data_IF_291609435564
#
_entry.id   IF_291609435564
#
_cell.length_a   1.000
_cell.length_b   1.000
_cell.length_c   1.000
_cell.angle_alpha   90.00
_cell.angle_beta   90.00
_cell.angle_gamma   90.00
#
_symmetry.space_group_name_H-M   'P 1'
#
loop_
_entity.id
_entity.type
_entity.pdbx_description
1 polymer ?
#
# COMPACT_ATOMS: atom_id res chain seq x y z
N UNK A 1 -10.24 8.47 -14.07
CA UNK A 1 -10.13 6.84 -14.04
C UNK A 1 -10.88 6.26 -14.09
N UNK A 2 -12.26 6.50 -14.50
CA UNK A 2 -13.27 5.96 -15.14
C UNK A 2 -13.65 4.94 -16.03
N UNK A 3 -12.79 4.61 -16.97
CA UNK A 3 -12.28 3.90 -18.29
C UNK A 3 -11.84 2.79 -17.92
N UNK A 4 -11.15 2.34 -17.39
CA UNK A 4 -10.02 1.04 -17.49
C UNK A 4 -11.01 -0.13 -17.24
N UNK A 5 -11.62 0.16 -15.56
CA UNK A 5 -12.41 -0.81 -14.37
C UNK A 5 -14.30 -0.69 -15.17
N UNK A 6 -14.13 -0.13 -16.31
CA UNK A 6 -15.59 -0.01 -16.93
C UNK A 6 -15.30 -0.42 -18.64
N UNK A 7 -13.87 -0.82 -18.62
CA UNK A 7 -13.35 -1.46 -19.67
C UNK A 7 -13.66 -2.97 -19.61
N UNK A 8 -12.66 -3.14 -18.47
CA UNK A 8 -12.94 -4.92 -17.98
C UNK A 8 -14.36 -5.26 -17.84
N UNK A 9 -15.10 -4.74 -17.10
CA UNK A 9 -16.44 -5.26 -16.72
C UNK A 9 -17.29 -5.19 -17.90
N UNK A 10 -17.04 -4.29 -19.02
CA UNK A 10 -17.81 -4.23 -20.58
C UNK A 10 -17.28 -5.17 -21.09
N UNK A 11 -15.86 -5.77 -21.26
CA UNK A 11 -15.84 -7.03 -21.59
C UNK A 11 -15.79 -8.17 -21.25
N UNK A 12 -16.42 -8.06 -20.25
CA UNK A 12 -16.85 -9.55 -19.47
C UNK A 12 -18.32 -9.45 -19.37
N UNK A 13 -18.82 -8.15 -19.84
CA UNK A 13 -20.52 -8.08 -19.94
C UNK A 13 -20.34 -8.23 -21.27
N UNK A 14 -19.99 -7.95 -22.19
CA UNK A 14 -19.59 -8.17 -23.85
C UNK A 14 -19.58 -9.68 -23.90
N UNK A 15 -18.48 -10.45 -23.21
CA UNK A 15 -18.60 -12.02 -23.24
C UNK A 15 -19.76 -12.39 -23.05
N UNK A 16 -20.30 -12.25 -21.85
CA UNK A 16 -21.15 -12.82 -21.32
C UNK A 16 -22.67 -12.19 -22.46
N UNK A 17 -22.99 -11.77 -22.94
CA UNK A 17 -24.01 -11.31 -23.85
C UNK A 17 -23.49 -11.66 -25.29
N UNK A 18 -22.49 -12.04 -25.49
CA UNK A 18 -21.86 -12.87 -26.62
C UNK A 18 -21.98 -14.49 -26.70
N UNK A 19 -22.13 -15.10 -25.49
CA UNK A 19 -22.46 -16.54 -25.11
C UNK A 19 -23.82 -16.82 -25.61
N UNK A 20 -24.49 -16.19 -25.35
CA UNK A 20 -26.28 -15.66 -26.58
C UNK A 20 -26.05 -15.98 -27.79
N UNK A 21 -25.17 -15.54 -28.41
CA UNK A 21 -24.96 -15.46 -29.97
C UNK A 21 -24.70 -16.82 -30.13
N UNK A 22 -23.55 -18.15 -29.20
CA UNK A 22 -23.20 -19.15 -30.42
C UNK A 22 -24.42 -19.68 -30.13
N UNK A 23 -25.66 -19.39 -28.71
CA UNK A 23 -26.51 -20.29 -28.75
C UNK A 23 -27.91 -19.95 -29.32
N UNK A 24 -28.01 -18.57 -30.54
CA UNK A 24 -28.40 -18.19 -31.51
C UNK A 24 -28.66 -18.95 -32.11
N UNK A 25 -27.04 -18.83 -32.88
CA UNK A 25 -26.06 -19.71 -34.34
C UNK A 25 -26.87 -20.97 -33.49
N UNK A 26 -26.40 -21.96 -32.83
CA UNK A 26 -26.77 -23.41 -32.56
C UNK A 26 -28.14 -23.54 -32.82
N UNK A 27 -29.40 -22.94 -32.23
CA UNK A 27 -30.51 -22.86 -32.62
C UNK A 27 -30.88 -22.39 -33.97
N UNK A 28 -30.66 -21.40 -34.84
CA UNK A 28 -30.70 -21.37 -36.00
C UNK A 28 -29.98 -22.71 -36.91
N UNK A 29 -28.98 -23.03 -36.37
CA UNK A 29 -28.33 -23.99 -37.42
C UNK A 29 -29.42 -25.84 -36.91
N UNK A 30 -30.30 -26.02 -36.10
CA UNK A 30 -30.94 -26.66 -35.97
C UNK A 30 -32.28 -26.24 -36.58
N UNK A 31 -32.73 -25.15 -36.92
CA UNK A 31 -34.19 -24.99 -37.54
C UNK A 31 -33.61 -25.06 -38.79
N UNK A 32 -32.53 -25.20 -39.84
CA UNK A 32 -32.09 -25.60 -40.51
C UNK A 32 -31.55 -26.85 -40.76
N UNK A 33 -31.52 -27.48 -39.98
CA UNK A 33 -30.82 -29.33 -40.26
C UNK A 33 -29.22 -28.95 -40.47
N UNK A 34 -28.41 -28.45 -39.70
CA UNK A 34 -27.02 -28.05 -40.16
C UNK A 34 -26.40 -28.42 -39.21
N UNK A 35 -26.60 -29.73 -38.67
CA UNK A 35 -25.96 -30.82 -38.00
C UNK A 35 -24.94 -30.70 -37.45
N UNK A 36 -23.87 -30.46 -37.90
CA UNK A 36 -22.18 -30.17 -38.00
C UNK A 36 -22.17 -28.75 -37.14
N UNK A 37 -22.72 -27.52 -37.93
CA UNK A 37 -22.97 -26.39 -37.16
C UNK A 37 -23.31 -26.23 -35.83
N UNK A 38 -24.60 -26.86 -35.75
CA UNK A 38 -25.36 -27.42 -34.17
C UNK A 38 -24.24 -28.27 -33.32
N UNK A 39 -23.25 -28.68 -33.65
CA UNK A 39 -22.17 -29.58 -32.99
C UNK A 39 -21.35 -28.79 -32.90
N UNK A 40 -21.12 -28.03 -33.78
CA UNK A 40 -19.50 -27.39 -33.48
C UNK A 40 -19.72 -26.00 -32.51
N UNK A 41 -20.69 -24.97 -32.91
CA UNK A 41 -21.37 -23.85 -32.00
C UNK A 41 -21.56 -24.83 -30.02
N UNK A 42 -22.05 -25.61 -30.08
CA UNK A 42 -22.57 -26.85 -29.01
C UNK A 42 -20.93 -26.56 -28.45
N UNK A 43 -20.13 -27.13 -28.61
CA UNK A 43 -18.78 -27.35 -28.49
C UNK A 43 -18.22 -26.13 -28.02
N UNK A 44 -18.27 -25.32 -29.14
CA UNK A 44 -17.37 -24.07 -28.45
C UNK A 44 -18.31 -23.30 -27.42
N UNK A 45 -19.60 -23.10 -26.88
CA UNK A 45 -20.43 -22.75 -26.04
C UNK A 45 -20.06 -23.38 -25.00
N UNK A 46 -19.77 -24.85 -24.69
CA UNK A 46 -19.27 -25.65 -23.56
C UNK A 46 -18.24 -25.06 -23.03
N UNK A 47 -16.85 -24.93 -24.08
CA UNK A 47 -16.15 -24.79 -23.73
C UNK A 47 -15.98 -23.38 -23.20
N UNK A 48 -16.31 -22.29 -23.74
CA UNK A 48 -16.27 -20.86 -23.49
C UNK A 48 -16.68 -20.74 -22.32
N UNK A 49 -18.22 -20.88 -22.20
CA UNK A 49 -19.31 -20.43 -21.04
C UNK A 49 -18.68 -20.36 -19.95
N UNK A 50 -17.96 -21.46 -19.20
CA UNK A 50 -17.24 -21.80 -18.23
C UNK A 50 -16.20 -20.76 -17.93
N UNK A 51 -15.19 -20.49 -18.59
CA UNK A 51 -14.32 -19.71 -18.83
C UNK A 51 -14.85 -18.17 -18.35
N UNK A 52 -15.77 -17.96 -19.12
CA UNK A 52 -16.03 -16.41 -19.32
C UNK A 52 -16.52 -16.38 -17.94
N UNK A 53 -17.59 -16.86 -17.25
CA UNK A 53 -18.01 -17.44 -15.43
C UNK A 53 -17.16 -17.12 -14.79
N UNK A 54 -15.98 -18.06 -14.92
CA UNK A 54 -14.90 -18.07 -13.96
C UNK A 54 -14.37 -16.15 -13.61
N UNK A 55 -14.24 -16.05 -14.98
CA UNK A 55 -13.40 -14.58 -15.11
C UNK A 55 -14.15 -13.04 -14.09
N UNK A 56 -15.81 -13.73 -14.95
CA UNK A 56 -16.69 -12.59 -13.99
C UNK A 56 -16.52 -13.12 -12.62
N UNK A 57 -16.53 -14.03 -12.42
CA UNK A 57 -16.65 -14.82 -10.42
C UNK A 57 -15.78 -13.99 -10.23
N UNK A 58 -14.09 -13.95 -10.90
CA UNK A 58 -12.55 -13.56 -9.98
C UNK A 58 -12.77 -11.95 -10.68
N UNK A 59 -13.27 -11.31 -11.55
CA UNK A 59 -13.34 -9.93 -11.43
C UNK A 59 -14.51 -9.49 -10.26
N UNK A 60 -15.68 -9.89 -10.29
CA UNK A 60 -16.61 -9.38 -8.55
C UNK A 60 -16.05 -9.84 -7.55
N UNK A 61 -15.12 -10.89 -7.00
CA UNK A 61 -14.38 -11.17 -6.20
C UNK A 61 -13.54 -9.79 -5.48
N UNK A 62 -13.05 -9.36 -7.21
CA UNK A 62 -11.53 -8.55 -6.56
C UNK A 62 -12.12 -7.12 -6.44
N UNK A 63 -13.36 -6.62 -7.34
CA UNK A 63 -14.52 -5.93 -7.21
C UNK A 63 -14.66 -5.58 -5.84
N UNK A 64 -15.07 -6.43 -4.98
CA UNK A 64 -15.71 -6.34 -3.52
C UNK A 64 -14.56 -6.75 -2.56
N UNK A 65 -13.35 -7.21 -2.67
CA UNK A 65 -12.33 -6.87 -1.70
C UNK A 65 -12.14 -5.39 -1.87
N UNK A 66 -11.63 -5.18 -3.10
CA UNK A 66 -11.13 -3.79 -3.31
C UNK A 66 -12.10 -2.43 -2.36
N UNK A 67 -13.73 -2.70 -2.59
CA UNK A 67 -14.61 -2.02 -2.05
C UNK A 67 -14.76 -2.68 -0.30
N UNK A 68 -13.88 -3.22 0.04
CA UNK A 68 -14.07 -3.60 1.73
C UNK A 68 -12.92 -3.11 2.11
N UNK A 69 -11.60 -2.97 1.59
CA UNK A 69 -10.62 -2.50 1.64
C UNK A 69 -10.36 -0.97 1.48
N UNK A 70 -11.42 -0.52 0.93
CA UNK A 70 -11.59 1.09 0.88
C UNK A 70 -12.83 1.43 1.90
N UNK A 71 -13.49 0.93 2.17
CA UNK A 71 -14.78 1.09 3.31
C UNK A 71 -13.74 0.78 4.63
N UNK A 72 -12.93 0.39 4.92
CA UNK A 72 -11.45 0.21 6.21
C UNK A 72 -10.97 1.31 6.17
N UNK A 73 -10.47 1.28 5.25
CA UNK A 73 -9.54 2.82 5.21
C UNK A 73 -10.38 3.54 5.38
N UNK A 74 -11.29 4.13 4.44
CA UNK A 74 -12.18 5.58 5.31
C UNK A 74 -12.44 5.34 5.83
N UNK A 75 -13.15 4.23 7.04
CA UNK A 75 -13.69 3.95 8.30
C UNK A 75 -12.36 5.02 9.43
N UNK A 76 -11.27 4.17 9.14
CA UNK A 76 -10.02 4.43 9.90
C UNK A 76 -9.58 5.75 9.77
N UNK A 77 -9.53 6.65 8.64
CA UNK A 77 -8.94 7.93 8.28
C UNK A 77 -10.41 8.71 9.10
N UNK A 78 -11.72 8.40 9.05
CA UNK A 78 -12.33 9.17 9.73
C UNK A 78 -12.70 8.59 10.80
N UNK A 79 -12.26 7.77 11.36
CA UNK A 79 -11.44 7.52 13.10
C UNK A 79 -10.84 8.47 13.82
N UNK A 80 -9.84 8.70 12.65
CA UNK A 80 -8.19 9.61 12.95
C UNK A 80 -8.70 11.40 12.93
N UNK A 81 -9.62 11.37 11.90
CA UNK A 81 -10.02 12.79 11.86
C UNK A 81 -11.11 13.42 12.96
N UNK A 82 -11.38 12.65 13.62
CA UNK A 82 -12.27 12.67 14.93
C UNK A 82 -11.57 13.07 15.95
N UNK A 83 -9.91 12.95 15.98
CA UNK A 83 -9.29 12.62 17.32
C UNK A 83 -9.74 11.19 17.81
N UNK A 84 -10.59 10.11 17.35
CA UNK A 84 -10.60 8.89 17.91
C UNK A 84 -8.99 7.79 17.73
N UNK A 85 -8.94 7.09 18.66
CA UNK A 85 -7.87 7.00 18.83
C UNK A 85 -6.90 5.71 18.29
N UNK A 86 -6.01 5.72 17.83
CA UNK A 86 -5.49 4.76 17.13
C UNK A 86 -4.68 3.96 18.24
N UNK A 87 -4.12 2.58 18.36
CA UNK A 87 -4.18 1.56 19.12
C UNK A 87 -2.43 1.15 18.04
N UNK A 88 -2.19 1.48 17.40
CA UNK A 88 -0.86 1.68 16.75
C UNK A 88 0.01 2.84 16.97
N UNK A 89 1.50 2.93 17.05
CA UNK A 89 1.74 4.34 17.03
C UNK A 89 1.63 5.10 15.55
N UNK A 90 1.09 4.50 14.43
CA UNK A 90 0.97 4.79 12.67
C UNK A 90 -0.03 4.14 12.20
N UNK A 91 -0.26 5.09 11.45
CA UNK A 91 -1.55 4.53 10.21
C UNK A 91 -1.15 4.95 9.22
N UNK A 92 -2.35 4.12 8.78
CA UNK A 92 -2.55 4.50 7.00
C UNK A 92 -3.55 4.66 6.69
N UNK A 93 -3.51 6.28 6.15
CA UNK A 93 -4.85 7.26 6.21
C UNK A 93 -4.76 7.30 4.98
N UNK A 94 -6.03 7.24 4.49
CA UNK A 94 -7.09 7.13 3.02
C UNK A 94 -7.41 9.03 2.76
N UNK A 95 -6.10 9.29 1.85
CA UNK A 95 -6.13 10.82 0.96
C UNK A 95 -6.71 9.90 -0.69
N UNK A 96 -6.87 11.42 -0.84
CA UNK A 96 -7.40 11.86 -2.44
C UNK A 96 -6.85 13.09 -2.73
N UNK A 97 -6.46 12.87 -4.09
CA UNK A 97 -5.68 14.47 -4.68
C UNK A 97 -4.43 14.71 -4.42
N UNK A 98 -3.80 13.99 -3.92
CA UNK A 98 -2.45 14.14 -3.12
C UNK A 98 -2.80 15.09 -2.20
N UNK A 99 -3.83 15.46 -1.22
CA UNK A 99 -3.92 16.22 -0.31
C UNK A 99 -3.40 15.19 0.53
N UNK A 100 -2.10 15.43 0.88
CA UNK A 100 -1.30 14.53 2.08
C UNK A 100 -1.39 15.07 3.40
N UNK A 101 -1.78 14.83 4.47
CA UNK A 101 -1.70 15.14 5.66
C UNK A 101 -0.74 15.87 6.10
N UNK A 102 -0.22 16.82 7.17
CA UNK A 102 1.06 17.96 7.66
C UNK A 102 1.93 16.84 8.29
N UNK A 103 0.88 15.68 9.51
CA UNK A 103 1.59 14.77 9.96
C UNK A 103 2.30 13.84 9.47
N UNK A 104 2.43 13.06 7.96
CA UNK A 104 2.37 12.38 6.93
C UNK A 104 4.59 12.42 7.48
N UNK A 105 4.23 11.08 7.00
CA UNK A 105 5.92 10.71 7.41
C UNK A 105 6.80 10.76 5.96
N UNK A 106 7.66 11.83 5.94
CA UNK A 106 8.33 11.85 4.50
C UNK A 106 9.20 10.71 4.31
N UNK A 107 9.53 9.58 3.50
CA UNK A 107 9.87 8.83 3.55
C UNK A 107 11.52 9.24 2.64
N UNK A 108 11.72 9.60 1.47
CA UNK A 108 11.97 10.35 0.73
C UNK A 108 11.83 11.79 0.19
N UNK A 109 13.22 12.28 -0.34
CA UNK A 109 13.09 13.22 -0.91
C UNK A 109 13.41 13.50 -2.31
N UNK A 110 12.72 14.06 -3.11
CA UNK A 110 13.50 14.63 -4.72
C UNK A 110 14.20 15.28 -4.74
N UNK A 111 14.88 15.63 -6.14
CA UNK A 111 15.82 16.47 -6.25
C UNK A 111 15.57 17.73 -5.92
N UNK A 112 14.85 17.94 -6.42
CA UNK A 112 13.74 19.80 -5.85
C UNK A 112 13.99 19.92 -3.98
N UNK A 113 14.62 19.01 -3.56
CA UNK A 113 13.88 18.70 -1.89
C UNK A 113 12.44 18.71 -1.82
N UNK A 114 11.42 18.45 -2.56
CA UNK A 114 10.57 18.47 -2.33
C UNK A 114 10.20 16.62 -1.44
N UNK A 115 9.39 16.72 -0.68
CA UNK A 115 9.34 15.39 0.29
C UNK A 115 8.29 13.67 -0.52
N UNK A 116 9.29 13.12 -0.79
CA UNK A 116 8.12 11.88 -0.96
C UNK A 116 7.69 10.87 0.15
N UNK A 117 6.34 10.76 -0.19
CA UNK A 117 5.79 9.88 0.76
C UNK A 117 5.69 8.64 0.48
N UNK A 118 5.60 7.18 1.44
CA UNK A 118 5.28 6.36 0.93
C UNK A 118 3.71 6.21 0.64
N UNK A 119 3.21 5.36 -0.30
CA UNK A 119 1.37 5.11 -0.11
C UNK A 119 1.58 3.81 -0.36
N UNK A 120 0.32 3.26 0.06
CA UNK A 120 -0.22 1.66 -0.53
C UNK A 120 -1.73 1.86 -1.30
N UNK A 121 -1.78 0.76 -2.10
CA UNK A 121 -2.99 0.51 -2.22
C UNK A 121 -3.65 -0.65 -2.66
N UNK A 122 -4.72 -1.14 -2.40
CA UNK A 122 -5.50 -2.34 -2.99
C UNK A 122 -6.03 -2.85 -3.92
N UNK A 123 -4.90 -3.83 -4.70
CA UNK A 123 -5.28 -4.06 -5.83
C UNK A 123 -4.45 -5.52 -6.03
N UNK A 124 -5.42 -6.14 -7.72
CA UNK A 124 -4.98 -7.84 -7.47
C UNK A 124 -4.82 -8.85 -6.27
N UNK A 125 -5.72 -8.78 -5.64
CA UNK A 125 -5.76 -9.36 -4.46
C UNK A 125 -4.85 -8.93 -3.23
N UNK A 126 -4.03 -7.72 -3.13
CA UNK A 126 -2.72 -7.71 -2.01
C UNK A 126 -2.70 -6.05 -2.22
N UNK A 127 -1.72 -5.63 -1.19
CA UNK A 127 -1.69 -4.84 -0.82
C UNK A 127 -0.30 -4.03 -1.95
N UNK A 128 -0.19 -3.08 -2.51
CA UNK A 128 0.81 -2.29 -3.53
C UNK A 128 1.48 -1.10 -3.20
N UNK A 129 2.70 -1.21 -2.55
CA UNK A 129 3.35 0.07 -2.05
C UNK A 129 3.37 1.22 -3.28
N UNK A 130 3.82 2.05 -3.24
CA UNK A 130 3.99 3.48 -4.14
C UNK A 130 4.96 4.55 -3.37
N UNK A 131 5.29 5.90 -4.31
CA UNK A 131 5.12 6.81 -3.78
C UNK A 131 4.28 7.99 -4.21
N UNK A 132 4.13 9.03 -3.54
CA UNK A 132 3.20 10.15 -3.79
C UNK A 132 4.11 11.41 -3.30
N UNK A 133 4.00 12.33 -3.63
CA UNK A 133 4.36 13.70 -4.10
C UNK A 133 2.94 14.42 -3.35
N UNK A 134 3.56 16.09 -2.25
CA UNK A 134 2.07 16.61 -1.75
C UNK A 134 1.57 17.39 -2.98
N UNK A 135 0.30 17.74 -3.23
CA UNK A 135 -0.31 18.61 -3.70
C UNK A 135 0.04 19.80 -3.10
N UNK A 136 0.52 20.98 -3.73
CA UNK A 136 1.01 21.54 -3.06
C UNK A 136 0.92 23.13 -4.11
N UNK A 137 -0.16 24.38 -3.18
CA UNK A 137 -0.51 25.57 -3.66
C UNK A 137 0.37 27.04 -4.06
N UNK A 138 0.32 27.46 -4.87
CA UNK A 138 1.16 28.35 -5.63
C UNK A 138 0.69 29.52 -4.37
N UNK A 139 1.59 30.25 -3.28
CA UNK A 139 0.96 31.19 -2.02
C UNK A 139 0.34 32.42 -3.09
N UNK A 140 1.09 32.81 -4.51
CA UNK A 140 1.53 33.72 -5.28
C UNK A 140 -0.15 33.92 -6.29
N UNK A 141 -0.32 32.57 -6.80
CA UNK A 141 -1.21 32.35 -7.94
C UNK A 141 -2.49 31.79 -7.49
N UNK A 142 -2.58 31.10 -6.15
CA UNK A 142 -3.53 30.18 -5.98
C UNK A 142 -3.14 28.98 -6.99
N UNK A 143 -2.94 28.36 -7.79
CA UNK A 143 -2.58 27.51 -7.98
C UNK A 143 -2.57 26.50 -7.50
N UNK A 144 -3.13 24.91 -7.28
CA UNK A 144 -2.56 24.24 -6.72
C UNK A 144 -1.71 23.20 -8.04
N UNK A 145 -0.30 22.45 -7.57
CA UNK A 145 -0.13 21.44 -8.69
C UNK A 145 0.01 20.32 -7.66
N UNK A 146 -0.55 19.24 -8.19
CA UNK A 146 -0.51 17.75 -8.08
C UNK A 146 0.65 17.30 -7.91
N UNK A 147 1.63 16.87 -6.51
CA UNK A 147 2.43 15.68 -7.24
C UNK A 147 1.92 14.58 -7.66
N UNK A 148 3.24 13.45 -8.13
CA UNK A 148 2.43 12.47 -9.13
C UNK A 148 2.58 11.56 -7.42
N UNK A 149 1.67 10.28 -7.91
CA UNK A 149 1.28 8.97 -6.89
C UNK A 149 1.46 7.96 -7.77
N UNK A 150 2.69 6.98 -7.96
CA UNK A 150 3.16 5.98 -8.76
C UNK A 150 3.15 4.98 -7.80
N UNK A 151 2.37 4.03 -8.68
CA UNK A 151 2.26 2.70 -7.92
C UNK A 151 2.92 1.39 -9.12
N UNK A 152 3.73 0.90 -8.92
CA UNK A 152 3.87 -0.32 -9.89
C UNK A 152 2.93 -1.61 -9.26
N UNK A 153 2.21 -1.74 -10.67
CA UNK A 153 0.98 -3.03 -10.53
C UNK A 153 1.41 -3.37 -11.95
N UNK A 154 1.03 -4.74 -11.76
CA UNK A 154 1.76 -5.46 -12.85
C UNK A 154 2.54 -5.13 -14.05
N UNK A 155 3.93 -4.58 -13.54
CA UNK A 155 4.92 -4.53 -14.22
C UNK A 155 4.88 -2.60 -15.08
N UNK A 156 3.67 -2.25 -14.59
CA UNK A 156 2.79 -1.14 -15.55
C UNK A 156 3.03 -0.12 -14.18
N UNK A 157 3.33 1.55 -14.72
CA UNK A 157 3.08 2.41 -13.41
C UNK A 157 1.35 2.68 -13.87
N UNK A 158 1.06 2.55 -12.89
CA UNK A 158 -0.61 3.49 -12.53
C UNK A 158 -1.01 4.42 -11.77
N UNK A 159 -1.26 5.48 -11.96
CA UNK A 159 -1.41 6.52 -11.08
C UNK A 159 -3.06 6.80 -10.60
N UNK A 160 -2.83 6.63 -8.96
CA UNK A 160 -4.41 6.78 -8.39
C UNK A 160 -4.71 8.38 -8.03
N UNK A 161 -5.83 8.10 -8.02
CA UNK A 161 -6.53 9.11 -7.10
C UNK A 161 -7.00 9.19 -6.03
N UNK A 162 -6.74 7.79 -4.97
CA UNK A 162 -6.97 7.45 -3.87
C UNK A 162 -6.31 6.23 -3.40
N UNK A 163 -5.55 6.41 -2.42
CA UNK A 163 -4.75 5.53 -1.52
C UNK A 163 -4.50 5.70 -0.06
N UNK A 164 -3.74 4.70 0.66
CA UNK A 164 -3.38 5.32 2.24
C UNK A 164 -2.12 5.89 2.06
N UNK A 165 -1.90 6.55 3.16
CA UNK A 165 -0.52 7.38 3.37
C UNK A 165 0.01 7.30 4.71
N UNK A 166 1.44 6.45 4.69
CA UNK A 166 1.56 6.46 6.08
C UNK A 166 1.74 8.03 7.08
N UNK A 167 1.19 8.01 8.34
CA UNK A 167 0.93 8.51 9.19
C UNK A 167 1.31 8.29 10.81
N UNK A 168 1.98 9.23 10.89
CA UNK A 168 2.73 8.71 12.45
C UNK A 168 1.29 9.36 13.80
N UNK A 169 1.05 9.06 14.98
CA UNK A 169 0.16 8.64 15.75
C UNK A 169 0.80 9.38 17.06
N UNK A 170 -0.01 10.38 17.51
CA UNK A 170 0.60 10.18 19.33
C UNK A 170 -0.38 9.10 19.98
N UNK A 171 0.37 8.41 20.46
CA UNK A 171 0.06 7.35 21.27
C UNK A 171 -0.49 8.21 22.79
N UNK A 172 -1.53 7.73 23.26
CA UNK A 172 -1.57 7.83 25.18
C UNK A 172 -1.39 6.80 25.63
N UNK A 173 -0.53 7.12 26.89
CA UNK A 173 -0.01 5.56 27.66
C UNK A 173 -1.05 5.03 28.29
N UNK A 174 -1.72 6.19 28.69
CA UNK A 174 -2.84 5.94 30.40
C UNK A 174 -3.86 4.63 29.19
N UNK A 175 -4.24 4.66 27.95
CA UNK A 175 -5.08 4.07 26.95
C UNK A 175 -4.49 2.55 26.34
N UNK A 176 -3.08 2.21 26.58
CA UNK A 176 -2.21 1.30 26.66
C UNK A 176 -2.80 -0.19 26.94
N UNK A 177 -2.86 0.33 28.61
CA UNK A 177 -2.70 0.26 29.74
C UNK A 177 -3.91 -1.56 29.85
N UNK A 178 -5.16 -1.24 29.25
CA UNK A 178 -6.19 -1.76 29.28
C UNK A 178 -6.35 -3.12 27.87
N UNK A 179 -5.54 -3.27 27.39
CA UNK A 179 -5.49 -3.77 26.17
C UNK A 179 -4.03 -4.91 26.51
N UNK A 180 -5.53 -6.10 26.24
CA UNK A 180 -4.42 -7.51 26.62
C UNK A 180 -3.91 -8.44 25.43
N UNK A 181 -3.99 -7.30 24.38
CA UNK A 181 -3.18 -7.97 22.91
C UNK A 181 -2.23 -8.10 22.55
N UNK A 182 -1.19 -9.03 22.12
CA UNK A 182 -0.39 -9.67 21.55
C UNK A 182 0.30 -8.68 20.11
N UNK A 183 0.79 -7.49 20.48
CA UNK A 183 0.69 -6.48 19.13
C UNK A 183 2.21 -7.64 18.88
N UNK A 184 2.87 -7.16 17.63
CA UNK A 184 3.68 -7.57 16.83
C UNK A 184 5.36 -7.05 17.07
N UNK A 185 5.20 -6.22 18.09
CA UNK A 185 6.23 -5.35 18.80
C UNK A 185 6.60 -6.20 19.70
N UNK A 186 8.36 -6.30 19.55
CA UNK A 186 9.42 -6.49 20.18
C UNK A 186 9.05 -6.01 21.86
N UNK A 187 8.21 -5.23 21.93
CA UNK A 187 7.79 -4.73 23.45
C UNK A 187 6.64 -5.17 24.10
N UNK A 188 6.23 -5.81 25.32
CA UNK A 188 5.24 -5.76 25.96
C UNK A 188 4.39 -4.22 26.25
N UNK A 189 3.26 -4.44 25.87
CA UNK A 189 2.20 -3.39 25.50
C UNK A 189 2.33 -2.14 26.94
N UNK A 190 2.40 -3.27 27.90
CA UNK A 190 2.27 -2.60 29.65
C UNK A 190 3.70 -1.95 29.81
N UNK A 191 4.77 -2.79 29.28
CA UNK A 191 6.38 -2.25 29.29
C UNK A 191 6.07 -1.00 28.65
N UNK A 192 5.80 -0.68 27.01
CA UNK A 192 5.69 0.17 26.37
C UNK A 192 5.07 1.67 27.01
N UNK A 193 3.55 0.92 27.62
CA UNK A 193 3.21 2.10 28.32
C UNK A 193 3.61 2.61 29.37
N UNK A 194 4.36 2.38 30.24
CA UNK A 194 5.02 2.85 31.42
C UNK A 194 6.40 3.75 31.01
N UNK A 195 6.89 3.14 29.63
CA UNK A 195 7.86 3.94 29.50
C UNK A 195 7.34 5.12 28.80
N UNK A 196 6.74 5.17 28.09
CA UNK A 196 6.11 6.50 27.48
C UNK A 196 5.08 7.03 28.47
N UNK A 197 4.58 6.48 29.85
CA UNK A 197 4.61 7.44 31.48
C UNK A 197 5.41 8.25 31.70
N UNK A 198 6.74 7.31 31.95
CA UNK A 198 7.86 7.96 32.30
C UNK A 198 8.79 9.03 31.02
N UNK A 199 7.96 9.57 30.05
CA UNK A 199 8.45 10.29 29.16
C UNK A 199 9.54 10.39 28.01
N UNK A 200 9.56 8.65 28.44
CA UNK A 200 9.93 8.06 26.78
C UNK A 200 9.46 8.00 25.30
N UNK A 201 10.22 7.90 24.18
CA UNK A 201 9.68 8.31 22.75
C UNK A 201 9.00 7.54 22.07
N UNK A 202 8.87 6.90 21.27
CA UNK A 202 8.65 6.06 20.24
C UNK A 202 9.35 7.50 18.98
N UNK A 203 10.62 6.67 18.40
CA UNK A 203 11.25 7.62 17.52
C UNK A 203 11.64 6.34 16.47
N UNK A 204 11.26 7.04 14.85
CA UNK A 204 11.53 6.58 13.73
C UNK A 204 12.68 6.76 13.10
N UNK A 205 13.48 5.40 12.83
CA UNK A 205 14.94 5.01 12.00
C UNK A 205 14.88 4.90 10.63
N UNK A 206 15.86 5.17 10.14
CA UNK A 206 15.98 4.63 8.59
C UNK A 206 17.68 3.41 9.08
N UNK A 207 17.06 2.37 9.23
CA UNK A 207 18.53 1.24 9.47
C UNK A 207 19.02 1.07 8.64
N UNK A 208 20.20 0.79 8.30
CA UNK A 208 20.87 0.21 6.89
C UNK A 208 20.46 -1.02 7.12
N UNK A 209 20.15 -1.74 5.80
CA UNK A 209 19.68 -2.69 5.91
C UNK A 209 21.03 -3.78 4.97
N UNK A 210 20.92 -5.38 5.15
CA UNK A 210 21.89 -5.90 4.23
C UNK A 210 21.43 -6.37 3.24
N UNK A 211 21.84 -6.88 2.08
CA UNK A 211 21.80 -7.47 1.17
C UNK A 211 22.38 -9.05 0.78
N UNK A 212 21.37 -9.79 0.99
CA UNK A 212 20.27 -10.18 0.98
C UNK A 212 19.48 -9.83 2.49
N UNK A 213 18.39 -9.52 2.32
CA UNK A 213 17.43 -9.11 3.30
C UNK A 213 17.07 -10.31 4.32
N UNK A 214 16.93 -10.25 5.52
CA UNK A 214 15.79 -10.49 6.96
C UNK A 214 15.72 -9.89 7.83
N UNK A 215 14.75 -10.48 8.05
CA UNK A 215 13.93 -9.66 9.30
C UNK A 215 14.68 -9.76 11.00
N UNK A 216 15.56 -11.31 10.59
CA UNK A 216 16.31 -11.42 11.56
C UNK A 216 17.74 -10.95 11.88
N UNK A 217 17.81 -9.71 11.17
CA UNK A 217 19.22 -9.05 11.08
C UNK A 217 19.58 -8.44 12.04
N UNK A 218 21.02 -8.71 12.76
CA UNK A 218 21.14 -8.26 13.75
C UNK A 218 21.43 -6.57 14.22
N UNK A 219 21.26 -5.64 12.44
CA UNK A 219 20.83 -4.36 12.28
C UNK A 219 19.74 -4.02 12.65
N UNK A 220 18.61 -5.06 13.04
CA UNK A 220 17.20 -4.45 13.48
C UNK A 220 17.07 -4.89 14.79
N UNK A 221 17.85 -5.51 15.53
CA UNK A 221 17.98 -5.83 17.23
C UNK A 221 17.22 -4.94 17.93
N UNK A 222 17.04 -5.39 19.00
CA UNK A 222 16.18 -4.02 19.55
C UNK A 222 15.19 -2.73 18.87
N UNK A 223 14.94 -3.31 17.67
CA UNK A 223 13.80 -2.11 16.74
C UNK A 223 12.69 -2.66 16.43
N UNK A 224 11.56 -2.17 15.72
CA UNK A 224 10.66 -3.04 15.17
C UNK A 224 10.50 -2.43 13.75
N UNK A 225 10.61 -3.40 13.10
CA UNK A 225 10.35 -3.09 11.51
C UNK A 225 8.90 -2.80 11.29
N UNK A 226 8.65 -1.13 10.11
CA UNK A 226 8.03 -0.65 9.65
C UNK A 226 7.16 -1.83 8.60
N UNK A 227 5.98 -2.61 8.88
CA UNK A 227 5.40 -3.45 7.81
C UNK A 227 4.89 -2.14 7.04
N UNK A 228 4.73 -2.57 5.55
CA UNK A 228 3.59 -1.53 4.53
C UNK A 228 2.48 -2.94 4.33
N UNK A 229 2.51 -4.07 4.75
CA UNK A 229 0.81 -4.68 4.59
C UNK A 229 1.48 -5.74 3.84
N UNK A 230 0.83 -6.51 3.18
CA UNK A 230 1.16 -8.10 2.61
C UNK A 230 1.08 -7.82 1.29
N UNK A 231 1.59 -8.78 0.34
CA UNK A 231 1.30 -9.02 -0.70
C UNK A 231 0.00 -9.91 -1.26
N UNK A 232 0.09 -10.55 -2.18
CA UNK A 232 -1.36 -11.28 -2.72
C UNK A 232 -1.29 -12.43 -2.35
N UNK A 233 -0.03 -13.02 -2.29
CA UNK A 233 0.65 -14.22 -1.68
C UNK A 233 0.36 -14.40 -0.07
N UNK A 234 0.26 -13.00 0.65
CA UNK A 234 -0.11 -12.88 2.34
C UNK A 234 1.83 -12.26 2.99
N UNK A 235 2.67 -12.81 1.62
CA UNK A 235 4.38 -12.30 2.01
C UNK A 235 4.10 -11.13 2.33
N UNK A 236 4.39 -10.89 3.67
CA UNK A 236 4.70 -9.17 4.60
C UNK A 236 5.92 -8.62 3.51
N UNK A 237 5.49 -6.97 3.49
CA UNK A 237 6.72 -6.28 3.11
C UNK A 237 6.63 -4.81 4.23
N UNK A 238 7.99 -4.76 4.01
CA UNK A 238 8.56 -3.30 4.83
C UNK A 238 8.98 -2.24 3.89
N UNK A 239 8.49 -1.31 4.50
CA UNK A 239 8.95 0.28 4.02
C UNK A 239 10.20 0.37 4.07
N UNK A 240 10.86 0.55 2.71
CA UNK A 240 12.52 0.69 2.62
C UNK A 240 12.52 2.11 1.85
N UNK A 241 14.10 2.40 1.56
CA UNK A 241 14.24 3.69 1.27
C UNK A 241 15.43 3.60 0.03
N UNK A 242 15.78 3.26 -0.45
CA UNK A 242 17.18 3.47 -1.75
C UNK A 242 17.59 5.11 -2.00
N UNK A 243 18.66 5.34 -2.42
CA UNK A 243 19.25 6.54 -3.19
C UNK A 243 19.48 6.20 -4.61
N UNK A 244 19.19 7.05 -5.56
CA UNK A 244 19.03 6.68 -7.01
C UNK A 244 18.89 8.15 -7.67
N UNK A 245 19.69 8.73 -8.69
CA UNK A 245 19.90 9.64 -9.49
C UNK A 245 19.69 11.00 -8.16
N UNK A 246 20.94 10.92 -7.61
CA UNK A 246 20.96 12.07 -6.36
C UNK A 246 19.70 12.38 -5.47
N UNK A 247 18.28 11.97 -5.27
CA UNK A 247 17.59 11.48 -4.74
C UNK A 247 17.24 10.13 -3.84
N UNK A 248 15.89 10.33 -3.01
CA UNK A 248 16.10 9.46 -2.04
C UNK A 248 14.39 8.62 -1.82
N UNK A 249 14.51 7.43 -3.09
CA UNK A 249 13.26 7.09 -3.14
C UNK A 249 12.70 5.80 -2.04
N UNK A 250 10.97 5.97 -1.56
CA UNK A 250 10.63 5.17 -0.85
C UNK A 250 10.48 3.77 -1.68
N UNK A 251 10.48 2.62 -0.99
CA UNK A 251 10.32 1.65 -1.95
C UNK A 251 9.73 0.65 -0.93
N UNK A 252 9.73 -0.79 -1.27
CA UNK A 252 9.75 -2.35 -0.42
C UNK A 252 10.16 -3.18 -0.68
N UNK A 253 10.77 -3.73 0.66
CA UNK A 253 11.69 -4.80 0.91
C UNK A 253 11.17 -5.95 1.24
N UNK A 254 11.24 -7.24 1.29
CA UNK A 254 10.68 -8.55 2.05
C UNK A 254 12.05 -9.42 1.90
N UNK A 255 11.65 -10.75 2.54
CA UNK A 255 12.62 -11.82 2.58
C UNK A 255 12.21 -12.69 1.29
N UNK A 256 11.51 -12.55 0.40
CA UNK A 256 11.57 -13.33 -0.71
C UNK A 256 12.23 -12.32 -1.89
N UNK A 257 12.03 -11.24 -1.89
CA UNK A 257 12.55 -10.46 -2.97
C UNK A 257 14.10 -10.03 -2.31
N UNK A 258 14.36 -9.99 -0.77
CA UNK A 258 15.84 -9.65 -0.30
C UNK A 258 16.75 -8.21 -0.84
N UNK A 259 15.99 -7.65 -1.80
CA UNK A 259 16.81 -6.29 -2.37
C UNK A 259 15.35 -5.74 -2.01
N UNK A 260 15.88 -4.31 -2.14
CA UNK A 260 14.45 -2.76 -2.03
C UNK A 260 14.50 -2.96 -3.82
N UNK A 261 12.97 -2.60 -3.78
CA UNK A 261 12.57 -2.01 -4.83
C UNK A 261 11.99 -0.57 -5.18
N UNK A 262 12.33 0.08 -5.79
CA UNK A 262 11.53 1.45 -5.82
C UNK A 262 11.19 1.93 -7.30
N UNK A 263 10.26 2.66 -7.34
CA UNK A 263 9.91 2.95 -8.55
C UNK A 263 10.61 3.77 -9.23
N UNK A 264 11.23 4.24 -10.67
CA UNK A 264 11.91 5.15 -11.59
C UNK A 264 11.18 5.40 -12.53
N UNK A 265 10.99 6.72 -13.05
CA UNK A 265 11.31 6.31 -14.72
C UNK A 265 10.32 5.50 -15.36
N UNK A 266 9.37 5.17 -14.91
CA UNK A 266 8.40 3.50 -15.97
C UNK A 266 9.06 2.10 -15.31
N UNK A 267 9.67 2.62 -14.47
CA UNK A 267 11.09 1.44 -13.67
C UNK A 267 10.91 0.83 -12.83
N UNK A 268 10.84 -0.85 -12.50
CA UNK A 268 11.11 -1.15 -11.21
C UNK A 268 12.87 -1.07 -11.16
N UNK A 269 13.14 -0.71 -10.48
CA UNK A 269 14.63 -0.68 -9.88
C UNK A 269 14.70 -1.08 -8.78
N UNK A 270 15.63 -2.72 -8.72
CA UNK A 270 16.24 -2.92 -7.38
C UNK A 270 17.61 -2.57 -7.15
N UNK A 271 17.90 -2.04 -5.61
CA UNK A 271 18.78 -1.36 -4.97
C UNK A 271 19.30 -2.33 -4.12
N UNK A 272 20.64 -3.16 -3.62
CA UNK A 272 21.33 -3.83 -2.87
C UNK A 272 22.05 -3.24 -1.33
N UNK A 273 22.09 -1.53 -2.14
CA UNK A 273 22.45 -0.33 -0.98
C UNK A 273 20.86 0.18 0.15
N UNK A 274 20.38 0.00 1.04
CA UNK A 274 19.42 0.76 1.21
C UNK A 274 19.43 0.57 2.72
N UNK A 275 17.86 1.18 3.50
CA UNK A 275 17.58 1.53 4.27
C UNK A 275 16.16 0.97 4.68
N UNK A 276 15.78 0.42 5.69
CA UNK A 276 14.49 -0.29 5.98
C UNK A 276 13.88 0.78 7.05
N UNK A 277 12.64 1.10 7.08
CA UNK A 277 12.42 1.90 8.03
C UNK A 277 12.23 1.22 9.49
N UNK A 278 12.32 1.56 10.89
CA UNK A 278 12.49 0.60 12.02
C UNK A 278 11.61 1.92 13.33
N UNK A 279 10.82 1.42 14.29
CA UNK A 279 10.78 2.30 15.24
C UNK A 279 12.05 1.90 16.76
N UNK A 280 12.11 2.56 17.23
CA UNK A 280 12.35 2.20 18.74
C UNK A 280 11.42 2.94 20.06
N UNK A 281 12.03 2.80 20.77
CA UNK A 281 11.51 3.31 22.13
C UNK A 281 13.07 3.64 22.90
N UNK A 282 12.71 4.92 22.69
CA UNK A 282 14.49 6.19 23.68
C UNK A 282 13.82 6.92 24.59
N UNK A 283 14.70 6.93 25.60
CA UNK A 283 14.90 7.65 27.27
C UNK A 283 14.67 8.99 26.78
N UNK A 284 13.84 9.82 27.49
CA UNK A 284 14.27 10.99 27.41
C UNK A 284 15.26 11.56 27.77
N UNK A 285 15.55 12.48 27.20
CA UNK A 285 16.89 13.21 27.15
C UNK A 285 16.91 13.72 28.61
N UNK A 286 18.09 13.27 28.90
CA UNK A 286 18.64 13.81 30.31
C UNK A 286 18.76 15.12 29.88
N UNK A 287 18.82 15.86 30.38
CA UNK A 287 19.31 17.55 30.68
C UNK A 287 20.40 17.29 30.98
N UNK A 288 21.42 17.53 30.12
CA UNK A 288 23.24 17.95 30.25
C UNK A 288 22.98 19.06 30.82
N UNK A 289 23.36 19.30 31.73
CA UNK A 289 23.84 20.59 32.42
C UNK A 289 24.82 21.00 31.62
N UNK A 290 25.69 21.56 30.74
CA UNK A 290 26.33 22.25 30.34
C UNK A 290 27.54 22.39 31.29
N UNK A 291 28.64 22.09 31.75
CA UNK A 291 29.33 22.50 32.52
C UNK A 291 29.44 24.16 31.84
N UNK A 292 29.05 25.34 33.16
CA UNK A 292 29.78 26.34 33.20
C UNK A 292 31.28 26.57 33.33
N UNK A 293 32.30 26.68 32.23
CA UNK A 293 33.66 27.03 32.35
C UNK A 293 33.36 28.33 33.36
N UNK A 294 33.77 28.51 34.31
CA UNK A 294 33.98 29.72 34.49
C UNK A 294 35.66 30.12 34.52
#
# INVERSE_FOLDING_TARGET
MRLSLNLEQKLVNASVSAAPTFAKIGRFADDFGMNGIKTATTKAASAVIPTVRNCVEHVDAENDRIKLWRNKAAEESMRRAKGLESEDFFSWVLVANNIIPDDAWACGENTDGSPWYVCRTYRMGGLHLGKSGKCVEDRKTGVSTRGPALFRIDGSDVELEEYEVLVLNKLEPAKLKDKATKHEWAYDIQELSDKLDQGWEIKLHWMPSPSPFTTGSANFTGTMLIHGGNKHDGTPFYISRGEYFQSTYPGMVSEDTRDVTITFGGKEIRLTNFHVLTATVVPPVESSSLPTYH
#
